data_IF_307133730593
#
_entry.id   IF_307133730593
#
_cell.length_a   1.000
_cell.length_b   1.000
_cell.length_c   1.000
_cell.angle_alpha   90.00
_cell.angle_beta   90.00
_cell.angle_gamma   90.00
#
_symmetry.space_group_name_H-M   'P 1'
#
loop_
_entity.id
_entity.type
_entity.pdbx_description
1 polymer ?
#
# COMPACT_ATOMS: atom_id res chain seq x y z
N UNK A 1 12.75 -29.12 -8.97
CA UNK A 1 11.42 -28.43 -9.38
C UNK A 1 11.93 -26.81 -8.87
N UNK A 2 11.46 -25.66 -9.21
CA UNK A 2 11.32 -24.29 -9.10
C UNK A 2 10.46 -24.00 -8.69
N UNK A 3 10.72 -23.34 -7.12
CA UNK A 3 8.92 -22.80 -7.04
C UNK A 3 9.61 -21.49 -7.73
N UNK A 4 7.81 -20.79 -8.12
CA UNK A 4 7.95 -19.38 -8.93
C UNK A 4 7.16 -18.56 -7.53
N UNK A 5 7.19 -17.49 -7.22
CA UNK A 5 6.25 -16.81 -6.48
C UNK A 5 5.84 -15.51 -7.41
N UNK A 6 4.83 -15.23 -7.98
CA UNK A 6 4.50 -14.25 -9.37
C UNK A 6 3.67 -13.15 -8.49
N UNK A 7 4.00 -12.11 -9.58
CA UNK A 7 3.35 -11.28 -8.85
C UNK A 7 2.02 -11.18 -9.40
N UNK A 8 0.54 -10.41 -9.07
CA UNK A 8 -0.80 -10.50 -9.94
C UNK A 8 -0.84 -10.15 -10.43
N UNK A 9 -0.12 -9.06 -11.05
CA UNK A 9 -0.27 -8.09 -12.61
C UNK A 9 1.01 -8.13 -12.75
N UNK A 10 2.18 -8.67 -12.84
CA UNK A 10 3.36 -8.22 -13.25
C UNK A 10 3.84 -9.77 -14.12
N UNK A 11 4.64 -9.70 -15.31
CA UNK A 11 5.41 -10.71 -15.28
C UNK A 11 7.10 -11.06 -14.59
N UNK A 12 6.22 -10.37 -13.03
CA UNK A 12 8.07 -10.31 -12.04
C UNK A 12 7.74 -12.01 -11.43
N UNK A 13 8.63 -12.39 -11.66
CA UNK A 13 8.40 -13.57 -10.99
C UNK A 13 9.73 -13.29 -9.57
N UNK A 14 9.30 -14.17 -8.41
CA UNK A 14 10.59 -14.41 -7.52
C UNK A 14 11.01 -15.99 -7.92
N UNK A 15 11.93 -16.28 -8.35
CA UNK A 15 12.47 -17.40 -8.26
C UNK A 15 12.96 -17.97 -6.77
N UNK A 16 11.96 -18.90 -5.75
CA UNK A 16 12.78 -19.26 -4.88
C UNK A 16 13.38 -20.04 -4.89
N UNK A 17 14.57 -19.94 -3.87
CA UNK A 17 15.71 -20.75 -3.45
C UNK A 17 15.46 -22.11 -2.87
N UNK A 18 16.01 -22.71 -3.07
CA UNK A 18 15.56 -24.32 -1.61
C UNK A 18 17.43 -24.49 -1.38
N UNK A 19 16.81 -24.51 0.26
CA UNK A 19 18.23 -24.80 1.06
C UNK A 19 18.33 -25.92 1.79
N UNK A 20 18.25 -26.97 2.00
CA UNK A 20 18.59 -28.17 3.14
C UNK A 20 16.78 -28.72 2.63
N UNK A 21 16.21 -29.14 1.26
CA UNK A 21 14.81 -29.35 1.08
C UNK A 21 14.05 -28.78 1.40
N UNK A 22 14.36 -27.20 1.86
CA UNK A 22 12.75 -25.92 2.43
C UNK A 22 13.16 -25.04 1.62
N UNK A 23 12.10 -24.56 0.64
CA UNK A 23 11.68 -23.64 0.83
C UNK A 23 12.10 -21.97 1.16
N UNK A 24 13.23 -21.35 0.28
CA UNK A 24 13.27 -19.70 0.81
C UNK A 24 12.57 -18.51 0.80
N UNK A 25 12.18 -18.44 1.73
CA UNK A 25 10.91 -16.99 1.53
C UNK A 25 12.22 -16.02 0.73
N UNK A 26 10.91 -15.28 -0.20
CA UNK A 26 11.98 -14.00 -0.26
C UNK A 26 12.35 -12.96 0.28
N UNK A 27 12.26 -12.95 2.10
CA UNK A 27 12.43 -12.34 2.99
C UNK A 27 13.59 -12.60 4.07
N UNK A 28 13.67 -11.87 4.78
CA UNK A 28 14.96 -11.79 5.90
C UNK A 28 14.82 -11.93 7.38
N UNK A 29 14.07 -12.90 8.24
CA UNK A 29 14.02 -12.12 9.64
C UNK A 29 15.08 -11.85 10.16
N UNK A 30 14.65 -10.41 10.73
CA UNK A 30 15.43 -9.70 11.52
C UNK A 30 15.32 -9.98 13.02
N UNK A 31 14.40 -10.02 13.72
CA UNK A 31 13.30 -10.43 14.69
C UNK A 31 11.96 -11.28 14.83
N UNK A 32 12.08 -11.76 15.69
CA UNK A 32 10.84 -13.14 15.68
C UNK A 32 10.83 -13.08 17.07
N UNK A 33 10.07 -12.60 17.62
CA UNK A 33 9.93 -13.06 19.23
C UNK A 33 9.39 -12.26 19.79
N UNK A 34 7.83 -12.64 20.88
CA UNK A 34 7.19 -11.87 21.59
C UNK A 34 6.29 -11.24 20.25
N UNK A 35 6.37 -10.20 20.50
CA UNK A 35 5.13 -9.26 20.20
C UNK A 35 5.93 -8.49 18.48
N UNK A 36 6.69 -8.64 18.22
CA UNK A 36 7.89 -7.78 17.67
C UNK A 36 8.11 -8.55 16.32
N UNK A 37 8.30 -8.42 15.35
CA UNK A 37 7.96 -8.73 13.79
C UNK A 37 8.77 -7.91 13.18
N UNK A 38 10.15 -8.33 12.75
CA UNK A 38 11.22 -7.35 11.78
C UNK A 38 11.62 -8.26 10.72
N UNK A 39 11.69 -8.09 9.38
CA UNK A 39 12.33 -8.45 8.32
C UNK A 39 13.02 -7.36 7.43
N UNK A 40 13.39 -8.20 6.37
CA UNK A 40 13.81 -7.25 5.00
C UNK A 40 13.54 -8.45 3.96
N UNK A 41 13.31 -7.26 3.00
CA UNK A 41 13.02 -8.00 1.85
C UNK A 41 13.29 -6.62 0.43
N UNK A 42 12.83 -7.16 -1.19
CA UNK A 42 12.70 -6.45 -2.09
C UNK A 42 11.15 -5.28 -1.25
N UNK A 43 11.93 -3.99 -1.85
CA UNK A 43 10.42 -2.97 -1.73
C UNK A 43 9.39 -3.12 -2.20
N UNK A 44 9.78 -3.41 -3.20
CA UNK A 44 8.27 -4.15 -4.04
C UNK A 44 7.22 -5.06 -3.36
N UNK A 45 7.35 -6.00 -2.73
CA UNK A 45 6.49 -6.86 -1.80
C UNK A 45 6.57 -6.73 -0.14
N UNK A 46 7.19 -5.52 0.15
CA UNK A 46 7.34 -5.11 1.36
C UNK A 46 5.90 -5.20 2.13
N UNK A 47 4.62 -4.09 1.48
CA UNK A 47 3.51 -4.28 1.97
C UNK A 47 2.75 -5.10 1.99
N UNK A 48 2.95 -5.59 0.82
CA UNK A 48 1.93 -7.02 0.49
C UNK A 48 2.11 -8.45 2.08
N UNK A 49 3.84 -8.26 2.58
CA UNK A 49 3.87 -8.78 3.89
C UNK A 49 3.50 -8.27 4.76
N UNK A 50 3.68 -6.88 4.83
CA UNK A 50 3.04 -6.23 5.92
C UNK A 50 1.06 -6.39 6.06
N UNK A 51 1.10 -6.70 4.76
CA UNK A 51 -0.92 -6.65 4.60
C UNK A 51 -0.43 -7.97 5.42
N UNK A 52 -0.03 -9.27 5.08
CA UNK A 52 -0.73 -10.63 5.08
C UNK A 52 0.05 -11.09 6.82
N UNK A 53 1.11 -10.40 7.42
CA UNK A 53 1.44 -10.23 8.51
C UNK A 53 0.26 -9.72 9.44
N UNK A 54 0.10 -8.73 9.23
CA UNK A 54 -1.25 -7.90 9.93
C UNK A 54 -2.21 -8.47 9.73
N UNK A 55 -3.36 -9.26 8.68
CA UNK A 55 -3.90 -9.65 8.34
C UNK A 55 -4.56 -10.74 9.34
N UNK A 56 -3.12 -11.86 9.58
CA UNK A 56 -3.26 -12.87 10.49
C UNK A 56 -3.24 -12.02 12.16
N UNK A 57 -2.64 -11.57 12.16
CA UNK A 57 -3.34 -10.68 13.65
C UNK A 57 -4.84 -10.22 13.69
N UNK A 58 -5.20 -9.62 12.71
CA UNK A 58 -6.43 -9.08 12.94
C UNK A 58 -7.40 -9.98 12.49
N UNK A 59 -7.53 -11.54 12.44
CA UNK A 59 -7.79 -12.58 12.19
C UNK A 59 -7.64 -13.21 13.53
N UNK A 60 -6.62 -13.02 14.38
CA UNK A 60 -6.45 -14.03 15.46
C UNK A 60 -7.33 -13.93 16.50
N UNK A 61 -7.42 -14.93 17.11
CA UNK A 61 -8.51 -14.73 18.23
C UNK A 61 -7.68 -15.29 19.49
N UNK A 62 -6.92 -14.19 20.61
CA UNK A 62 -5.95 -15.27 21.68
C UNK A 62 -6.56 -15.58 22.69
N UNK A 63 -7.03 -16.73 23.53
CA UNK A 63 -7.31 -17.27 24.69
C UNK A 63 -7.39 -15.76 25.65
N UNK A 64 -8.65 -15.70 26.68
CA UNK A 64 -8.94 -14.75 27.66
C UNK A 64 -8.52 -13.31 27.25
N UNK A 65 -7.90 -12.99 26.20
CA UNK A 65 -7.49 -11.55 25.80
C UNK A 65 -8.58 -11.55 24.39
N UNK A 66 -9.07 -12.10 23.36
CA UNK A 66 -10.16 -11.69 22.65
C UNK A 66 -8.81 -11.23 20.80
N UNK A 67 -9.78 -10.59 20.15
CA UNK A 67 -9.13 -10.31 19.37
C UNK A 67 -7.77 -9.59 19.29
N UNK A 68 -6.42 -9.46 18.37
CA UNK A 68 -5.48 -8.56 18.99
C UNK A 68 -5.38 -7.29 17.57
N UNK A 69 -4.62 -6.81 17.51
CA UNK A 69 -4.24 -5.81 17.01
C UNK A 69 -2.86 -5.62 16.73
N UNK A 70 -2.80 -5.21 15.62
CA UNK A 70 -0.89 -4.99 15.40
C UNK A 70 -0.70 -3.61 14.65
N UNK A 71 0.57 -3.39 14.39
CA UNK A 71 0.69 -1.95 13.28
C UNK A 71 2.01 -2.60 12.94
N UNK A 72 2.26 -1.80 11.87
CA UNK A 72 3.54 -2.16 10.65
C UNK A 72 3.79 -0.50 10.53
N UNK A 73 5.46 -0.70 10.62
CA UNK A 73 5.96 0.65 9.64
C UNK A 73 7.02 0.24 8.65
N UNK A 74 6.73 0.35 7.43
CA UNK A 74 7.40 -0.41 6.29
C UNK A 74 8.44 1.39 5.60
N UNK A 75 9.80 1.01 5.68
CA UNK A 75 10.57 1.82 4.94
C UNK A 75 11.34 1.50 4.22
N UNK A 76 11.08 1.65 2.55
CA UNK A 76 11.33 1.59 1.18
C UNK A 76 12.70 2.03 1.12
N UNK A 77 13.98 1.25 0.75
CA UNK A 77 15.24 2.49 0.82
C UNK A 77 15.80 1.77 -0.50
N UNK A 78 16.62 2.89 -1.20
CA UNK A 78 17.68 2.24 -1.95
C UNK A 78 18.87 1.33 -1.20
N UNK A 79 19.28 0.11 -2.31
CA UNK A 79 19.79 -0.85 -1.32
C UNK A 79 20.71 -0.97 -0.54
N UNK A 80 21.42 0.43 -1.10
CA UNK A 80 22.95 0.54 -0.01
C UNK A 80 22.61 1.97 0.66
N UNK A 81 21.27 2.24 1.24
CA UNK A 81 21.22 2.92 2.17
C UNK A 81 21.91 2.54 3.70
N UNK A 82 21.84 2.76 4.71
CA UNK A 82 22.43 2.76 6.01
C UNK A 82 21.16 1.82 6.26
N UNK A 83 21.38 0.64 7.01
CA UNK A 83 20.15 -0.28 7.18
C UNK A 83 19.83 0.47 8.95
N UNK A 84 20.33 0.76 10.17
CA UNK A 84 20.24 1.69 11.00
C UNK A 84 19.37 2.52 10.62
N UNK A 85 19.22 3.47 9.80
CA UNK A 85 18.36 4.49 9.27
C UNK A 85 17.18 4.15 8.73
N UNK A 86 16.73 3.18 8.19
CA UNK A 86 15.84 2.21 7.76
C UNK A 86 15.18 1.66 8.82
N UNK A 87 15.69 0.81 9.65
CA UNK A 87 14.60 0.38 10.95
C UNK A 87 14.66 1.78 11.86
N UNK A 88 15.62 2.83 12.18
CA UNK A 88 14.57 3.85 12.77
C UNK A 88 13.39 4.35 11.94
N UNK A 89 13.28 4.68 10.80
CA UNK A 89 12.24 5.26 10.08
C UNK A 89 11.29 4.48 10.20
N UNK A 90 11.24 3.19 9.93
CA UNK A 90 10.08 1.95 9.96
C UNK A 90 9.37 2.09 11.54
N UNK A 91 10.44 2.06 12.60
CA UNK A 91 10.16 2.07 13.90
C UNK A 91 8.97 3.62 14.16
N UNK A 92 9.17 4.33 13.65
CA UNK A 92 8.83 5.65 13.88
C UNK A 92 7.47 5.87 12.83
N UNK A 93 7.44 5.04 11.83
CA UNK A 93 5.99 4.95 11.15
C UNK A 93 5.07 3.76 11.95
N UNK A 94 6.19 2.82 12.22
CA UNK A 94 5.24 1.88 13.49
C UNK A 94 4.23 2.52 14.32
N UNK A 95 5.52 3.65 15.06
CA UNK A 95 4.99 4.62 16.02
C UNK A 95 3.42 5.61 15.64
N UNK A 96 3.99 6.05 14.37
CA UNK A 96 2.61 6.57 13.70
C UNK A 96 1.33 5.96 13.64
N UNK A 97 1.28 4.85 12.81
CA UNK A 97 0.39 3.95 12.69
C UNK A 97 -0.57 3.53 14.13
N UNK A 98 0.35 3.10 15.12
CA UNK A 98 -0.02 3.15 16.48
C UNK A 98 -0.90 4.09 17.25
N UNK A 99 -0.45 5.54 16.66
CA UNK A 99 -0.80 6.60 17.44
C UNK A 99 -2.38 6.67 16.66
N UNK A 100 -2.32 6.45 14.93
CA UNK A 100 -3.99 6.35 14.44
C UNK A 100 -4.71 5.25 15.11
N UNK A 101 -4.43 4.07 15.90
CA UNK A 101 -5.41 3.13 16.20
C UNK A 101 -5.70 3.47 17.68
N UNK A 102 -5.10 4.15 18.21
CA UNK A 102 -5.39 4.80 19.71
C UNK A 102 -5.70 5.93 19.79
N UNK A 103 -5.60 6.71 19.09
CA UNK A 103 -6.56 7.99 18.91
C UNK A 103 -7.84 8.23 18.56
N UNK A 104 -8.40 7.12 17.79
CA UNK A 104 -9.79 6.87 17.17
C UNK A 104 -10.26 5.77 17.67
N UNK A 105 -9.55 4.91 18.68
CA UNK A 105 -10.07 3.70 19.80
C UNK A 105 -10.57 2.67 18.18
N UNK A 106 -9.68 2.52 17.71
CA UNK A 106 -9.72 1.22 16.16
C UNK A 106 -9.90 0.08 16.70
N UNK A 107 -10.56 -0.69 16.44
CA UNK A 107 -10.11 -2.03 16.21
C UNK A 107 -9.86 -3.03 15.21
N UNK A 108 -8.97 -2.42 14.57
CA UNK A 108 -8.13 -2.71 13.35
C UNK A 108 -6.93 -2.33 13.69
N UNK A 109 -6.36 -3.46 12.84
CA UNK A 109 -4.82 -2.97 12.45
C UNK A 109 -4.46 -2.23 11.45
N UNK A 110 -3.06 -1.53 11.64
CA UNK A 110 -2.68 -0.31 10.76
C UNK A 110 -1.46 -0.35 10.36
N UNK A 111 -1.36 0.52 9.01
CA UNK A 111 0.25 0.33 8.45
C UNK A 111 0.33 1.50 8.18
N UNK A 112 1.90 2.44 8.52
CA UNK A 112 2.66 3.40 7.74
C UNK A 112 3.91 2.95 6.68
N UNK A 113 3.79 4.04 5.56
CA UNK A 113 5.18 3.50 4.73
C UNK A 113 5.59 4.96 4.77
N UNK A 114 6.92 4.96 4.02
CA UNK A 114 7.75 5.90 3.12
C UNK A 114 8.47 5.22 2.41
N UNK A 115 8.86 5.98 1.41
CA UNK A 115 10.06 5.51 0.33
C UNK A 115 10.74 6.61 0.10
N UNK A 116 12.29 6.18 0.20
CA UNK A 116 13.31 6.89 0.41
C UNK A 116 13.53 7.09 1.92
N UNK A 117 14.80 7.74 2.29
CA UNK A 117 15.09 8.11 3.86
C UNK A 117 15.03 9.39 3.52
N UNK A 118 14.37 9.45 5.04
CA UNK A 118 14.12 10.75 6.20
C UNK A 118 15.58 11.43 6.18
N UNK A 119 16.01 12.62 7.06
CA UNK A 119 17.38 13.37 7.82
C UNK A 119 17.01 12.63 8.88
N UNK A 120 18.60 12.41 9.22
CA UNK A 120 19.03 11.77 10.54
C UNK A 120 18.07 12.48 11.60
N UNK A 121 17.56 11.87 12.17
CA UNK A 121 16.26 12.31 13.82
C UNK A 121 15.25 12.76 12.90
N UNK A 122 14.52 12.94 11.62
CA UNK A 122 13.00 13.54 11.48
C UNK A 122 12.35 13.03 11.88
N UNK A 123 11.12 13.76 12.28
CA UNK A 123 9.79 13.29 12.56
C UNK A 123 9.21 12.89 11.73
N UNK A 124 8.32 11.72 11.21
CA UNK A 124 7.15 11.59 10.30
C UNK A 124 6.48 12.59 10.16
N UNK A 125 6.46 13.45 10.83
CA UNK A 125 5.50 14.44 10.84
C UNK A 125 5.73 15.45 9.56
N UNK A 126 6.80 15.73 10.28
CA UNK A 126 7.94 16.94 9.44
C UNK A 126 8.30 16.85 8.30
N UNK A 127 8.46 14.88 7.75
CA UNK A 127 8.59 14.60 6.58
C UNK A 127 6.98 14.50 5.69
N UNK A 128 5.93 14.38 6.43
CA UNK A 128 4.46 14.71 5.73
C UNK A 128 4.51 16.60 5.34
N UNK A 129 4.56 16.94 6.22
CA UNK A 129 4.70 18.17 5.90
C UNK A 129 5.35 19.04 5.01
N UNK A 130 6.87 18.78 4.91
CA UNK A 130 7.70 18.89 4.05
C UNK A 130 7.42 18.30 2.06
N UNK A 131 6.40 17.36 2.13
CA UNK A 131 6.77 15.91 0.78
C UNK A 131 5.12 16.44 0.65
N UNK A 132 4.06 16.48 1.59
CA UNK A 132 3.18 16.56 1.35
C UNK A 132 1.49 17.09 1.89
N UNK A 133 2.27 18.30 1.51
CA UNK A 133 1.21 19.46 2.46
C UNK A 133 1.21 20.54 1.26
N UNK A 134 0.09 20.80 1.21
CA UNK A 134 -0.22 22.05 -0.01
C UNK A 134 -1.36 22.67 0.65
N UNK A 135 -1.43 23.58 1.99
CA UNK A 135 -2.38 24.45 2.07
C UNK A 135 -3.81 24.99 1.32
N UNK A 136 -5.00 24.34 2.02
CA UNK A 136 -5.26 23.61 2.94
C UNK A 136 -5.18 22.17 2.58
N UNK A 137 -4.43 21.35 1.67
CA UNK A 137 -4.50 20.37 1.72
C UNK A 137 -3.36 19.40 1.64
N UNK A 138 -3.59 17.99 2.45
CA UNK A 138 -3.15 17.38 2.84
C UNK A 138 -2.99 16.06 1.82
N UNK A 139 -1.64 15.68 0.94
CA UNK A 139 -1.64 15.16 -0.49
C UNK A 139 -0.92 13.72 -0.13
N UNK A 140 -1.76 13.05 1.19
CA UNK A 140 -1.89 11.61 1.87
C UNK A 140 -2.79 11.24 2.74
N UNK A 141 -3.07 10.17 2.57
CA UNK A 141 -3.95 9.48 3.67
C UNK A 141 -3.07 8.70 4.76
N UNK A 142 -1.90 8.65 4.82
CA UNK A 142 -1.16 7.72 5.63
C UNK A 142 -1.37 8.11 7.52
N UNK A 143 -1.20 7.68 8.00
CA UNK A 143 -1.20 5.90 7.99
C UNK A 143 -2.53 5.82 7.99
N UNK A 144 -2.53 4.10 7.09
CA UNK A 144 -3.91 3.47 6.68
C UNK A 144 -4.17 2.42 8.03
N UNK A 145 -5.59 2.25 8.05
CA UNK A 145 -6.06 0.95 8.98
C UNK A 145 -6.52 -0.11 7.78
N UNK A 146 -5.69 -1.13 8.38
CA UNK A 146 -5.79 -2.62 7.57
C UNK A 146 -7.17 -2.47 6.37
N UNK A 147 -8.56 -2.69 7.40
CA UNK A 147 -9.89 -2.42 6.63
C UNK A 147 -10.29 -1.27 7.33
N UNK A 148 -11.70 -0.93 6.53
CA UNK A 148 -12.70 -0.61 7.48
C UNK A 148 -13.86 -1.43 7.40
N UNK A 149 -14.95 -1.17 8.32
CA UNK A 149 -16.49 -1.67 8.24
C UNK A 149 -17.10 -1.11 7.76
N UNK A 150 -17.05 -0.23 7.35
CA UNK A 150 -17.16 0.40 6.29
C UNK A 150 -16.38 1.04 4.62
N UNK A 151 -17.24 0.25 3.26
CA UNK A 151 -16.37 0.40 2.58
C UNK A 151 -16.22 1.72 1.67
N UNK A 152 -17.18 2.81 2.24
CA UNK A 152 -16.61 3.91 1.78
C UNK A 152 -15.49 4.77 2.27
N UNK A 153 -14.80 4.29 3.78
CA UNK A 153 -13.64 4.69 3.99
C UNK A 153 -12.30 4.49 3.60
N UNK A 154 -11.74 5.23 3.26
CA UNK A 154 -10.15 5.12 2.85
C UNK A 154 -9.28 4.20 4.15
N UNK A 155 -9.51 3.03 3.62
CA UNK A 155 -8.16 1.67 4.39
C UNK A 155 -7.44 1.23 3.68
N UNK A 156 -6.29 0.94 3.97
CA UNK A 156 -5.65 0.22 2.98
C UNK A 156 -6.03 -1.00 1.96
N UNK A 157 -7.00 -1.66 2.52
CA UNK A 157 -7.60 -2.38 1.25
C UNK A 157 -8.24 -2.09 0.26
N UNK A 158 -9.11 -0.58 0.55
CA UNK A 158 -9.30 0.19 -0.32
C UNK A 158 -8.44 0.61 -1.12
N UNK A 159 -6.89 1.18 -0.78
CA UNK A 159 -6.53 2.10 -1.31
C UNK A 159 -6.17 0.44 -2.22
N UNK A 160 -5.24 -0.22 -1.92
CA UNK A 160 -4.49 -1.73 -3.01
C UNK A 160 -5.65 -2.16 -3.85
N UNK A 161 -7.18 -2.56 -3.46
CA UNK A 161 -7.95 -3.37 -3.81
C UNK A 161 -8.89 -2.49 -4.95
N UNK A 162 -9.58 -1.50 -4.42
CA UNK A 162 -10.23 -0.44 -5.29
C UNK A 162 -9.80 0.18 -5.80
N UNK A 163 -8.51 1.62 -5.43
CA UNK A 163 -7.91 2.49 -6.02
C UNK A 163 -7.08 1.98 -6.85
N UNK A 164 -6.05 1.18 -6.66
CA UNK A 164 -5.08 0.43 -7.71
C UNK A 164 -5.30 -0.75 -8.50
N UNK A 165 -6.19 -2.01 -7.73
CA UNK A 165 -5.94 -2.71 -8.54
C UNK A 165 -7.74 -3.83 -9.13
N UNK A 166 -8.45 -2.50 -9.02
CA UNK A 166 -9.67 -2.94 -10.06
C UNK A 166 -9.89 -3.10 -10.96
N UNK A 167 -10.50 -4.19 -11.64
CA UNK A 167 -10.07 -4.36 -12.94
C UNK A 167 -10.33 -3.59 -13.79
N UNK A 168 -11.75 -2.81 -13.21
CA UNK A 168 -11.97 -2.02 -14.27
C UNK A 168 -11.85 -0.24 -14.24
N UNK A 169 -11.84 0.41 -12.58
CA UNK A 169 -11.71 1.55 -12.32
C UNK A 169 -10.75 1.73 -11.73
N UNK A 170 -9.83 1.00 -11.19
CA UNK A 170 -8.62 1.02 -10.53
C UNK A 170 -7.47 1.69 -11.74
N UNK A 171 -6.37 2.47 -10.81
CA UNK A 171 -5.49 3.30 -11.77
C UNK A 171 -4.56 1.96 -12.58
N UNK A 172 -4.59 1.14 -11.92
CA UNK A 172 -3.95 -0.34 -13.12
C UNK A 172 -5.03 -0.87 -13.84
N UNK A 173 -6.18 -0.75 -13.88
CA UNK A 173 -7.55 -1.41 -14.10
C UNK A 173 -7.47 -0.44 -15.91
N UNK A 174 -8.82 -1.43 -16.45
CA UNK A 174 -8.69 -1.34 -18.20
C UNK A 174 -9.34 0.40 -18.64
N UNK A 175 -9.69 1.17 -17.49
CA UNK A 175 -10.09 2.38 -18.35
C UNK A 175 -8.53 3.15 -17.99
N UNK A 176 -7.42 3.01 -17.17
CA UNK A 176 -6.50 3.84 -17.16
C UNK A 176 -5.13 2.90 -17.41
N UNK A 177 -4.98 1.95 -17.78
CA UNK A 177 -4.20 1.09 -18.39
C UNK A 177 -3.02 1.46 -19.83
N UNK A 178 -4.54 2.31 -20.46
CA UNK A 178 -3.71 3.01 -21.65
C UNK A 178 -3.78 4.48 -21.55
N UNK A 179 -3.57 4.45 -20.23
CA UNK A 179 -3.32 6.06 -20.09
C UNK A 179 -2.51 6.59 -18.84
N UNK A 180 -1.49 5.68 -19.21
CA UNK A 180 -0.56 6.04 -17.77
C UNK A 180 0.22 6.76 -17.93
N UNK A 181 0.18 7.87 -18.91
CA UNK A 181 0.36 9.89 -18.90
C UNK A 181 -0.52 10.11 -18.31
N UNK A 182 -1.80 10.37 -18.45
CA UNK A 182 -2.65 10.93 -17.60
C UNK A 182 -2.95 10.35 -15.89
N UNK A 183 -2.62 9.03 -15.97
CA UNK A 183 -2.50 9.14 -14.12
C UNK A 183 -1.25 9.58 -13.74
N UNK A 184 -0.33 9.02 -14.26
CA UNK A 184 1.02 10.60 -13.93
C UNK A 184 0.77 11.69 -13.70
N UNK A 185 -0.07 12.40 -14.17
CA UNK A 185 -0.74 14.01 -13.95
C UNK A 185 -1.15 14.48 -13.08
N UNK A 186 -1.81 13.35 -12.43
CA UNK A 186 -2.26 13.16 -10.82
C UNK A 186 -1.33 14.02 -10.14
N UNK A 187 -0.01 13.45 -10.20
CA UNK A 187 1.22 13.95 -9.07
C UNK A 187 1.35 15.32 -9.20
N UNK A 188 1.01 16.16 -10.53
CA UNK A 188 0.71 17.34 -10.34
C UNK A 188 -0.98 18.22 -9.60
N UNK A 189 -1.55 17.80 -10.88
CA UNK A 189 -2.80 18.45 -10.47
C UNK A 189 -3.23 17.89 -9.02
N UNK A 190 -3.16 16.80 -8.34
CA UNK A 190 -3.31 17.26 -6.66
C UNK A 190 -2.51 18.32 -6.11
N UNK A 191 -1.79 18.86 -6.41
CA UNK A 191 -1.08 20.03 -6.04
C UNK A 191 -1.64 21.33 -5.94
N UNK A 192 -2.57 21.09 -7.41
CA UNK A 192 -3.46 22.33 -7.78
C UNK A 192 -4.99 22.35 -6.70
N UNK A 193 -4.50 21.37 -5.79
CA UNK A 193 -6.22 20.86 -5.36
C UNK A 193 -7.17 20.29 -5.97
N UNK A 194 -8.35 19.88 -5.20
CA UNK A 194 -9.53 19.49 -5.72
C UNK A 194 -10.05 19.76 -7.49
N UNK A 195 -9.92 20.89 -7.24
CA UNK A 195 -10.53 21.77 -8.85
C UNK A 195 -9.62 21.27 -9.79
N UNK A 196 -8.25 21.62 -9.71
CA UNK A 196 -7.16 20.97 -10.80
C UNK A 196 -7.89 19.25 -11.35
N UNK A 197 -7.50 18.78 -10.49
CA UNK A 197 -8.56 16.86 -10.65
C UNK A 197 -9.87 17.13 -11.16
N UNK A 198 -10.76 17.63 -10.98
CA UNK A 198 -12.34 17.75 -11.47
C UNK A 198 -11.82 17.97 -12.96
N UNK A 199 -11.32 19.17 -12.98
CA UNK A 199 -11.30 20.05 -14.14
C UNK A 199 -10.25 19.22 -15.13
N UNK A 200 -9.32 18.53 -14.71
CA UNK A 200 -8.64 17.61 -15.46
C UNK A 200 -9.74 16.10 -16.10
N UNK A 201 -10.72 15.77 -15.23
CA UNK A 201 -11.37 14.99 -15.21
C UNK A 201 -12.61 14.90 -16.60
N UNK A 202 -13.24 16.40 -16.07
CA UNK A 202 -13.73 16.87 -17.27
C UNK A 202 -13.19 16.69 -18.75
N UNK A 203 -12.61 17.46 -18.57
CA UNK A 203 -11.32 17.40 -20.00
C UNK A 203 -10.98 16.59 -20.87
N UNK A 204 -10.87 15.16 -19.64
CA UNK A 204 -10.54 13.70 -20.23
C UNK A 204 -11.61 13.27 -20.80
N UNK A 205 -12.74 13.29 -20.29
CA UNK A 205 -13.71 12.74 -20.54
C UNK A 205 -14.83 13.24 -21.76
N UNK A 206 -14.52 14.36 -21.87
CA UNK A 206 -15.00 15.23 -23.11
C UNK A 206 -14.21 14.30 -24.40
N UNK A 207 -12.71 14.76 -24.22
CA UNK A 207 -11.55 14.10 -25.86
C UNK A 207 -12.38 12.76 -25.94
N UNK A 208 -12.13 11.81 -24.79
CA UNK A 208 -13.11 10.41 -24.74
C UNK A 208 -14.43 9.85 -25.59
N UNK A 209 -15.27 11.22 -25.38
CA UNK A 209 -16.44 10.71 -26.25
C UNK A 209 -16.41 10.85 -27.76
N UNK A 210 -15.59 12.44 -27.87
CA UNK A 210 -14.93 12.18 -29.33
C UNK A 210 -14.68 10.96 -30.06
N UNK A 211 -13.83 9.83 -29.67
CA UNK A 211 -13.24 8.81 -30.59
C UNK A 211 -13.94 7.35 -29.91
N UNK A 212 -15.55 7.60 -29.66
CA UNK A 212 -15.88 6.41 -29.44
C UNK A 212 -15.57 5.87 -28.76
N UNK A 213 -14.38 5.76 -27.64
CA UNK A 213 -14.26 5.03 -26.63
C UNK A 213 -15.52 5.30 -25.27
N UNK A 214 -16.21 4.33 -25.35
CA UNK A 214 -17.25 4.55 -24.69
C UNK A 214 -17.15 3.92 -23.20
N UNK A 215 -15.88 4.67 -22.18
CA UNK A 215 -15.91 4.73 -21.08
C UNK A 215 -15.20 5.59 -20.13
N UNK A 216 -16.01 6.69 -19.41
CA UNK A 216 -15.74 7.68 -19.09
C UNK A 216 -14.64 7.59 -17.67
N UNK A 217 -13.80 7.99 -17.86
CA UNK A 217 -12.57 7.93 -16.85
C UNK A 217 -12.73 8.79 -15.41
N UNK A 218 -12.80 7.95 -14.51
CA UNK A 218 -13.77 7.95 -13.03
C UNK A 218 -12.32 7.46 -12.57
N UNK A 219 -12.76 7.73 -10.98
CA UNK A 219 -12.01 7.55 -9.63
C UNK A 219 -12.73 7.04 -8.95
N UNK A 220 -12.62 5.73 -8.15
CA UNK A 220 -13.87 5.07 -7.18
C UNK A 220 -13.95 6.07 -6.04
N UNK A 221 -15.24 5.74 -5.77
CA UNK A 221 -15.78 6.53 -4.35
C UNK A 221 -14.29 6.40 -3.20
N UNK A 222 -14.73 7.16 -1.98
CA UNK A 222 -15.12 8.35 -2.09
C UNK A 222 -14.45 9.36 -2.61
N UNK A 223 -13.64 9.06 -3.82
CA UNK A 223 -12.72 10.36 -4.26
C UNK A 223 -13.30 10.72 -5.86
N UNK A 224 -14.19 10.60 -5.98
CA UNK A 224 -15.02 10.33 -6.85
C UNK A 224 -14.90 11.58 -8.14
N UNK A 225 -15.71 12.49 -7.16
CA UNK A 225 -15.87 13.72 -7.96
C UNK A 225 -14.63 14.59 -8.13
N UNK A 226 -13.47 14.37 -7.77
CA UNK A 226 -12.56 15.90 -7.42
C UNK A 226 -11.34 15.21 -7.36
N UNK A 227 -11.15 14.00 -6.98
CA UNK A 227 -9.57 12.93 -6.27
C UNK A 227 -9.54 13.46 -5.13
N UNK A 228 -10.75 14.05 -4.08
CA UNK A 228 -10.47 14.20 -2.41
C UNK A 228 -11.25 13.78 -1.56
N UNK A 229 -11.20 13.29 -0.41
CA UNK A 229 -12.12 13.19 0.77
C UNK A 229 -11.50 14.06 1.64
N UNK A 230 -12.35 15.01 1.69
CA UNK A 230 -12.61 16.30 2.95
C UNK A 230 -10.93 16.76 2.22
N UNK A 231 -10.30 16.97 3.22
CA UNK A 231 -8.73 17.73 2.61
C UNK A 231 -7.57 16.88 2.51
N UNK A 232 -7.97 15.85 2.06
CA UNK A 232 -6.92 14.28 2.07
C UNK A 232 -7.02 13.85 0.68
N UNK A 233 -6.05 13.37 -0.13
CA UNK A 233 -6.10 12.81 -1.06
C UNK A 233 -5.24 11.55 -0.87
N UNK A 234 -5.56 10.21 -1.13
CA UNK A 234 -5.07 9.04 -1.48
C UNK A 234 -4.08 8.86 -3.28
N UNK A 235 -4.56 10.32 -3.55
CA UNK A 235 -3.89 9.98 -5.38
C UNK A 235 -2.07 9.72 -5.11
N UNK A 236 -1.57 10.31 -4.82
CA UNK A 236 0.11 10.17 -4.19
C UNK A 236 0.43 9.05 -3.56
N UNK A 237 -0.16 8.54 -2.88
CA UNK A 237 0.06 7.84 -2.04
C UNK A 237 -0.36 6.30 -2.87
N UNK A 238 -1.11 6.23 -4.07
CA UNK A 238 -1.55 5.22 -5.13
C UNK A 238 -0.38 5.63 -6.03
N UNK A 239 0.13 6.44 -6.64
CA UNK A 239 1.13 6.79 -7.79
C UNK A 239 2.38 6.82 -7.06
N UNK A 240 2.68 6.55 -5.96
CA UNK A 240 4.14 5.88 -5.22
C UNK A 240 4.14 4.37 -5.56
N UNK A 241 3.07 3.71 -5.49
CA UNK A 241 2.36 2.62 -5.32
C UNK A 241 2.78 1.62 -6.33
N UNK A 242 2.18 2.53 -7.49
CA UNK A 242 1.72 2.21 -8.90
C UNK A 242 2.80 1.26 -9.98
N UNK A 243 3.97 1.70 -9.77
CA UNK A 243 5.18 1.08 -10.34
C UNK A 243 5.78 -0.17 -9.37
N UNK A 244 6.22 -0.01 -8.13
CA UNK A 244 6.35 -0.13 -6.43
C UNK A 244 5.55 -1.76 -6.30
N UNK A 245 4.15 -1.46 -5.78
CA UNK A 245 3.90 -2.38 -4.99
C UNK A 245 3.34 -3.34 -5.86
N UNK A 246 3.69 -4.33 -5.32
CA UNK A 246 3.54 -6.32 -5.72
C UNK A 246 2.87 -6.76 -4.85
N UNK A 247 1.51 -7.56 -6.05
CA UNK A 247 1.05 -8.23 -4.69
C UNK A 247 1.72 -9.80 -5.36
N UNK A 248 1.48 -10.64 -4.22
CA UNK A 248 2.15 -11.86 -4.26
C UNK A 248 0.94 -12.64 -4.82
N UNK A 249 1.36 -13.61 -5.39
CA UNK A 249 0.59 -14.72 -5.68
C UNK A 249 1.17 -16.42 -5.39
N UNK A 250 0.53 -17.28 -4.67
CA UNK A 250 1.58 -18.72 -4.74
C UNK A 250 0.45 -18.95 -6.05
N UNK A 251 1.03 -19.76 -6.81
CA UNK A 251 0.54 -21.22 -7.45
C UNK A 251 0.29 -22.41 -6.82
N UNK A 252 -1.31 -21.94 -6.56
CA UNK A 252 -1.78 -22.88 -6.01
C UNK A 252 -1.84 -24.33 -6.10
N UNK A 253 -0.74 -24.68 -6.44
CA UNK A 253 -0.65 -26.26 -6.87
C UNK A 253 0.46 -26.98 -5.55
N UNK A 254 0.17 -26.90 -4.28
CA UNK A 254 0.94 -27.51 -3.58
C UNK A 254 -0.38 -28.54 -2.15
N UNK A 255 -0.96 -29.99 -3.60
CA UNK A 255 -1.76 -30.35 -2.84
C UNK A 255 -0.34 -31.13 -1.46
N UNK A 256 -1.29 -30.62 -0.11
CA UNK A 256 -0.74 -31.80 0.79
C UNK A 256 -0.79 -32.96 0.77
N UNK A 257 0.43 -33.51 0.53
CA UNK A 257 0.68 -34.79 1.09
C UNK A 257 0.50 -35.30 2.38
N UNK A 258 -0.33 -35.33 2.88
CA UNK A 258 -0.89 -36.04 4.28
C UNK A 258 0.11 -36.79 4.29
N UNK A 259 1.31 -36.79 4.80
CA UNK A 259 1.96 -37.81 6.20
C UNK A 259 1.63 -37.81 7.28
N UNK A 260 0.78 -38.80 7.84
CA UNK A 260 0.87 -38.36 9.80
C UNK A 260 1.91 -39.70 9.72
N UNK A 261 2.20 -39.14 11.50
CA UNK A 261 3.46 -39.61 11.57
C UNK A 261 3.84 -41.53 11.78
#
# INVERSE_FOLDING_TARGET
>A
EKATVKGKQTDLSFELKRHEGKWMLPLRPILLGGDDLTFVCDGRIALDLAETALAVFEGSDVPHLGKITACAGVAITRVHAPFTRAYELAGKLCDNAKALVKQKDISSCALDWHIGLSRPGEAVTSIRERQYQVNPYTLTCRPYRLSSENDDELSWRWLSKTLLDDPEVGLRGKKWSTRRNKVKAFAELVREGPGGVKAALEAWNVTAKEWNVAKELCLPEPIAENGFHEKHTPLLDALELLDLHLVLESDGQGQGGNEKP
#
